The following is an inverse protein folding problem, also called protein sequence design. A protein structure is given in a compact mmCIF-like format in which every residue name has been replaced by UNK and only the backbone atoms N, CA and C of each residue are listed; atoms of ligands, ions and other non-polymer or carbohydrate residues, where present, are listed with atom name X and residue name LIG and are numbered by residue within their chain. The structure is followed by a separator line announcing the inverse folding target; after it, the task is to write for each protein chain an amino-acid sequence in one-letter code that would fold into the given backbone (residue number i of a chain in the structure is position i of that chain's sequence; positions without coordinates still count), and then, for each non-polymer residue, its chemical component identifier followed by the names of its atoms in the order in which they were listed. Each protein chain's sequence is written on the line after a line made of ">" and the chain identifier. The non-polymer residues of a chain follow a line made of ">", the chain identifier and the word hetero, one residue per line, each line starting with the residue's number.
data_IF_520350719198
#
_entry.id   IF_520350719198
#
_cell.length_a   1.000
_cell.length_b   1.000
_cell.length_c   1.000
_cell.angle_alpha   90.00
_cell.angle_beta   90.00
_cell.angle_gamma   90.00
#
_symmetry.space_group_name_H-M   'P 1'
#
loop_
_entity.id
_entity.type
_entity.pdbx_description
1 polymer ?
#
# COMPACT_ATOMS: atom_id res chain seq x y z
N UNK A 1 -12.60 -26.08 44.27
CA UNK A 1 -11.47 -24.90 43.38
C UNK A 1 -10.80 -25.50 42.29
N UNK A 2 -11.85 -25.15 41.44
CA UNK A 2 -11.16 -25.09 40.22
C UNK A 2 -9.97 -23.98 39.53
N UNK A 3 -9.10 -24.31 39.80
CA UNK A 3 -7.83 -23.42 38.60
C UNK A 3 -8.55 -22.94 37.58
N UNK A 4 -9.08 -21.91 37.15
CA UNK A 4 -9.14 -21.70 35.73
C UNK A 4 -7.87 -20.89 35.26
N UNK A 5 -6.70 -22.08 34.77
CA UNK A 5 -5.98 -21.31 33.70
C UNK A 5 -6.71 -21.05 32.37
N UNK A 6 -7.20 -19.62 32.67
CA UNK A 6 -7.16 -19.11 31.32
C UNK A 6 -5.70 -18.55 30.57
N UNK A 7 -5.31 -19.34 29.74
CA UNK A 7 -4.46 -18.53 29.56
C UNK A 7 -3.82 -16.74 28.86
N UNK A 8 -3.41 -16.27 29.45
CA UNK A 8 -3.58 -14.74 29.30
C UNK A 8 -3.34 -13.86 27.84
N UNK A 9 -4.39 -14.38 26.82
CA UNK A 9 -4.57 -13.91 25.70
C UNK A 9 -4.94 -12.34 25.38
N UNK A 10 -4.03 -11.57 25.61
CA UNK A 10 -3.70 -9.89 25.04
C UNK A 10 -5.26 -10.03 23.99
N UNK A 11 -5.91 -9.44 23.59
CA UNK A 11 -6.91 -9.52 22.56
C UNK A 11 -6.21 -9.00 21.18
N UNK A 12 -6.38 -9.86 20.11
CA UNK A 12 -6.16 -9.49 18.82
C UNK A 12 -6.33 -8.22 18.38
N UNK A 13 -5.45 -7.20 17.89
CA UNK A 13 -5.02 -5.93 17.53
C UNK A 13 -4.52 -5.38 16.29
N UNK A 14 -5.13 -4.34 15.58
CA UNK A 14 -4.70 -4.36 14.12
C UNK A 14 -5.22 -2.55 14.03
N UNK A 15 -3.50 -2.27 13.84
CA UNK A 15 -3.30 -0.99 13.15
C UNK A 15 -4.02 -0.88 11.98
N UNK A 16 -4.06 0.49 11.57
CA UNK A 16 -4.75 0.77 10.47
C UNK A 16 -4.47 2.32 9.91
N UNK A 17 -2.78 2.21 9.45
CA UNK A 17 -2.21 3.63 9.00
C UNK A 17 -2.77 4.22 7.73
N UNK A 18 -3.32 5.18 7.65
CA UNK A 18 -4.64 6.25 7.04
C UNK A 18 -6.03 5.91 7.89
N UNK A 19 -6.31 7.10 8.28
CA UNK A 19 -7.91 7.18 8.54
C UNK A 19 -8.55 7.79 7.79
N UNK A 20 -8.30 7.57 6.11
CA UNK A 20 -9.19 8.09 5.09
C UNK A 20 -10.46 6.69 4.41
N UNK A 21 -11.34 7.34 3.81
CA UNK A 21 -12.53 6.33 3.88
C UNK A 21 -12.14 4.67 3.68
N UNK A 22 -11.15 4.54 3.31
CA UNK A 22 -10.77 3.18 2.98
C UNK A 22 -10.68 2.46 4.68
N UNK A 23 -9.66 3.52 5.40
CA UNK A 23 -9.18 2.87 6.35
C UNK A 23 -10.12 2.83 7.82
N UNK A 24 -11.02 4.01 7.85
CA UNK A 24 -12.04 4.29 8.43
C UNK A 24 -13.38 3.06 8.47
N UNK A 25 -13.66 2.97 7.51
CA UNK A 25 -14.81 1.74 6.80
C UNK A 25 -14.13 0.57 7.23
N UNK A 26 -12.84 -0.16 7.27
CA UNK A 26 -12.53 -1.26 7.50
C UNK A 26 -12.35 -1.63 9.24
N UNK A 27 -12.05 -0.20 9.77
CA UNK A 27 -12.25 0.38 11.29
C UNK A 27 -13.40 -0.18 11.85
N UNK A 28 -14.64 0.44 11.08
CA UNK A 28 -16.02 0.27 11.25
C UNK A 28 -16.57 -1.30 11.18
N UNK A 29 -15.84 -1.81 9.91
CA UNK A 29 -15.97 -3.62 9.70
C UNK A 29 -15.20 -4.71 10.65
N UNK A 30 -14.45 -3.81 11.15
CA UNK A 30 -13.34 -4.80 12.18
C UNK A 30 -14.29 -5.01 13.60
N UNK A 31 -14.57 -3.89 14.17
CA UNK A 31 -15.48 -3.47 15.03
C UNK A 31 -16.79 -3.93 15.32
N UNK A 32 -17.71 -3.52 13.64
CA UNK A 32 -19.20 -4.50 13.86
C UNK A 32 -18.95 -6.04 14.14
N UNK A 33 -17.89 -6.44 13.58
CA UNK A 33 -17.92 -7.73 13.37
C UNK A 33 -17.35 -8.71 14.61
N UNK A 34 -16.64 -8.07 15.31
CA UNK A 34 -16.10 -7.84 16.54
C UNK A 34 -14.78 -8.92 16.61
N UNK A 35 -14.33 -8.35 15.19
CA UNK A 35 -12.84 -8.84 15.51
C UNK A 35 -11.98 -8.66 15.80
N UNK A 36 -11.28 -7.62 16.02
CA UNK A 36 -10.17 -7.27 17.05
C UNK A 36 -10.32 -5.82 17.64
N UNK A 37 -9.12 -5.37 18.07
CA UNK A 37 -8.67 -4.00 18.89
C UNK A 37 -8.52 -3.10 17.34
N UNK A 38 -9.00 -1.90 17.64
CA UNK A 38 -8.57 -1.05 16.47
C UNK A 38 -7.30 0.25 16.99
N UNK A 39 -6.64 0.20 16.74
CA UNK A 39 -5.99 1.36 16.22
C UNK A 39 -5.63 2.10 15.22
N UNK A 40 -6.60 3.37 14.88
CA UNK A 40 -6.49 4.08 13.52
C UNK A 40 -5.25 5.18 14.03
N UNK A 41 -4.38 5.43 13.07
CA UNK A 41 -3.21 6.42 13.00
C UNK A 41 -3.34 6.87 11.81
N UNK A 42 -3.62 8.27 11.94
CA UNK A 42 -3.50 9.28 10.56
C UNK A 42 -1.84 10.58 10.96
N UNK A 43 -1.97 11.23 9.81
CA UNK A 43 -0.94 12.66 9.88
C UNK A 43 -1.66 13.61 10.17
N UNK A 44 -3.15 13.34 9.71
CA UNK A 44 -3.64 14.89 9.94
C UNK A 44 -3.99 15.02 11.11
N UNK A 45 -4.20 16.10 12.42
CA UNK A 45 -4.45 15.79 13.82
C UNK A 45 -5.74 15.95 13.85
N UNK A 46 -6.41 14.98 14.81
CA UNK A 46 -7.79 14.87 15.19
C UNK A 46 -8.38 13.89 14.48
N UNK A 47 -7.93 13.77 12.73
CA UNK A 47 -8.97 12.68 12.25
C UNK A 47 -9.27 11.32 12.50
N UNK A 48 -7.78 10.76 13.00
CA UNK A 48 -8.14 9.43 13.78
C UNK A 48 -8.86 9.59 14.53
N UNK A 49 -8.40 10.60 15.91
CA UNK A 49 -9.12 10.39 16.75
C UNK A 49 -10.63 10.92 16.99
N UNK A 50 -11.63 11.69 15.80
CA UNK A 50 -12.85 11.86 15.74
C UNK A 50 -13.21 10.51 15.53
N UNK A 51 -12.55 9.71 14.73
CA UNK A 51 -13.27 8.73 14.00
C UNK A 51 -13.58 7.27 14.48
N UNK A 52 -12.32 7.08 15.74
CA UNK A 52 -12.03 6.38 16.37
C UNK A 52 -13.53 6.59 17.71
N UNK A 53 -13.61 7.77 18.00
CA UNK A 53 -14.50 8.27 19.13
C UNK A 53 -15.98 7.94 18.53
N UNK A 54 -16.76 8.35 17.48
CA UNK A 54 -17.05 8.19 17.00
C UNK A 54 -17.85 6.81 16.75
N UNK A 55 -16.84 5.42 16.26
CA UNK A 55 -16.92 4.21 16.16
C UNK A 55 -17.26 3.77 17.69
N UNK A 56 -16.59 4.11 18.81
CA UNK A 56 -16.94 3.88 19.84
C UNK A 56 -18.34 4.43 20.12
N UNK A 57 -18.82 5.29 20.01
CA UNK A 57 -20.44 5.44 20.55
C UNK A 57 -21.51 4.90 19.57
N UNK A 58 -20.72 4.67 18.53
CA UNK A 58 -21.40 3.38 17.84
C UNK A 58 -21.97 1.91 17.98
N UNK A 59 -20.68 1.75 18.81
CA UNK A 59 -21.04 0.33 19.61
C UNK A 59 -21.86 -0.07 20.54
N UNK A 60 -22.30 1.02 21.22
CA UNK A 60 -23.27 0.70 22.12
C UNK A 60 -24.74 0.24 21.54
N UNK A 61 -25.21 0.49 20.04
CA UNK A 61 -26.05 0.74 19.43
C UNK A 61 -26.21 -0.78 18.45
N UNK A 62 -24.88 -0.94 18.25
CA UNK A 62 -24.78 -2.24 17.35
C UNK A 62 -24.35 -3.29 18.36
N UNK A 63 -24.31 -3.34 19.57
CA UNK A 63 -24.24 -4.08 20.46
C UNK A 63 -23.04 -5.29 20.52
N UNK A 64 -22.14 -4.11 19.73
CA UNK A 64 -20.87 -5.12 19.78
C UNK A 64 -19.88 -5.08 21.15
N UNK A 65 -19.88 -5.50 21.90
CA UNK A 65 -19.17 -6.09 23.42
C UNK A 65 -17.92 -6.42 24.19
N UNK A 66 -16.75 -6.41 22.58
CA UNK A 66 -15.89 -6.95 22.94
C UNK A 66 -14.90 -6.32 23.91
N UNK A 67 -15.16 -4.97 24.76
CA UNK A 67 -14.54 -4.38 25.89
C UNK A 67 -14.24 -5.16 27.30
N UNK A 68 -16.16 -5.53 27.34
CA UNK A 68 -16.54 -6.27 28.33
C UNK A 68 -15.88 -7.68 28.95
N UNK A 69 -15.95 -8.41 27.57
CA UNK A 69 -14.99 -10.16 27.29
C UNK A 69 -13.47 -9.85 27.54
N UNK A 70 -12.91 -8.50 27.74
CA UNK A 70 -11.49 -8.83 27.84
C UNK A 70 -11.60 -7.82 29.35
N UNK A 71 -12.22 -7.97 29.94
CA UNK A 71 -11.99 -6.89 31.54
C UNK A 71 -10.78 -5.71 31.23
N UNK A 72 -10.83 -5.07 30.08
CA UNK A 72 -10.09 -4.13 29.22
C UNK A 72 -11.15 -2.85 28.82
N UNK A 73 -11.78 -1.84 29.58
CA UNK A 73 -12.51 -1.09 29.43
C UNK A 73 -12.42 0.08 27.91
N UNK A 74 -11.07 -0.17 27.78
CA UNK A 74 -10.35 1.24 26.88
C UNK A 74 -9.57 0.87 26.41
N UNK A 75 -9.71 -0.12 24.97
CA UNK A 75 -8.97 -0.80 24.05
C UNK A 75 -9.42 -1.15 22.98
N UNK A 76 -11.07 -0.77 22.64
CA UNK A 76 -11.43 -1.06 21.60
C UNK A 76 -11.24 -0.66 20.43
N UNK A 77 -11.24 0.84 20.60
CA UNK A 77 -11.20 1.28 19.42
C UNK A 77 -10.39 2.52 19.49
N UNK A 78 -8.80 3.31 19.39
CA UNK A 78 -8.20 4.46 19.79
C UNK A 78 -7.39 4.80 18.19
N UNK A 79 -7.71 6.11 18.21
CA UNK A 79 -6.93 7.33 16.99
C UNK A 79 -5.83 7.87 17.82
N UNK A 80 -4.86 7.71 16.83
CA UNK A 80 -3.40 8.71 17.14
C UNK A 80 -3.28 9.58 16.15
N UNK A 81 -2.10 10.31 15.76
CA UNK A 81 -0.64 10.78 14.95
C UNK A 81 0.40 10.06 15.18
N UNK A 82 0.43 8.93 16.38
CA UNK A 82 2.14 8.10 16.93
C UNK A 82 2.31 7.37 16.60
N UNK A 83 3.03 6.40 16.35
CA UNK A 83 3.73 5.05 15.92
C UNK A 83 3.61 4.68 17.08
N UNK A 84 3.93 4.82 18.02
CA UNK A 84 4.37 4.27 19.19
C UNK A 84 3.36 3.39 19.96
N UNK A 85 1.92 3.53 19.58
CA UNK A 85 0.62 3.43 19.97
C UNK A 85 -0.17 2.53 19.21
N UNK A 86 1.33 2.33 18.00
CA UNK A 86 0.72 1.43 17.12
C UNK A 86 1.49 0.13 17.36
N UNK A 87 2.02 -0.24 18.82
CA UNK A 87 3.01 -1.56 19.30
C UNK A 87 1.67 -2.41 19.47
N UNK A 88 3.02 -3.62 19.56
CA UNK A 88 2.02 -5.24 19.69
C UNK A 88 0.83 -5.73 18.67
N UNK A 89 1.06 -4.92 17.52
CA UNK A 89 -0.22 -5.15 16.90
C UNK A 89 0.04 -6.65 15.64
N UNK A 90 -1.14 -7.43 15.91
CA UNK A 90 -0.48 -8.84 15.33
C UNK A 90 -0.97 -8.65 13.57
N UNK A 91 -1.85 -7.32 13.23
CA UNK A 91 -1.83 -6.83 11.83
C UNK A 91 -1.74 -5.48 11.40
N UNK A 92 -0.87 -5.38 10.95
CA UNK A 92 -0.66 -3.52 10.51
C UNK A 92 -1.23 -3.33 9.22
N UNK A 93 -2.10 -2.43 9.07
CA UNK A 93 -2.81 -2.27 7.44
C UNK A 93 -2.33 -0.86 6.75
N UNK A 94 -2.18 -0.80 5.51
CA UNK A 94 -1.50 0.34 4.65
C UNK A 94 -2.14 1.01 4.26
N UNK A 95 -3.47 1.87 4.35
CA UNK A 95 -4.07 2.72 3.50
C UNK A 95 -3.52 4.25 3.19
N UNK A 96 -2.86 4.75 4.44
CA UNK A 96 -1.95 5.46 3.85
C UNK A 96 -1.35 5.64 2.47
N UNK A 97 -1.64 7.12 1.61
CA UNK A 97 -1.74 7.09 0.47
C UNK A 97 -2.24 8.40 -0.22
N UNK A 98 -1.90 9.65 -1.10
CA UNK A 98 -2.56 9.95 -1.64
C UNK A 98 -3.52 9.40 -3.07
N UNK A 99 -4.29 10.43 -3.10
CA UNK A 99 -5.49 9.26 -4.20
C UNK A 99 -4.77 10.92 -5.34
N UNK A 100 -4.94 10.12 -6.70
CA UNK A 100 -4.45 10.96 -7.90
C UNK A 100 -5.23 12.38 -7.50
N UNK A 101 -4.21 13.44 -7.75
CA UNK A 101 -5.05 14.81 -8.04
C UNK A 101 -5.14 15.47 -9.45
N UNK A 102 -5.80 16.27 -10.20
CA UNK A 102 -5.63 16.64 -11.19
C UNK A 102 -4.30 17.32 -11.53
N UNK A 103 -3.58 17.05 -12.57
CA UNK A 103 -2.22 17.65 -12.84
C UNK A 103 -1.27 16.61 -12.45
N UNK A 104 -1.59 15.52 -11.65
CA UNK A 104 -0.52 15.06 -11.16
C UNK A 104 -0.33 13.68 -12.09
N UNK A 105 1.48 13.57 -12.42
CA UNK A 105 1.86 12.65 -13.30
C UNK A 105 1.54 10.99 -12.39
N UNK A 106 2.00 10.29 -12.83
CA UNK A 106 2.05 8.80 -12.99
C UNK A 106 3.34 8.75 -11.84
N UNK A 107 4.11 9.01 -12.54
CA UNK A 107 5.97 9.37 -11.61
C UNK A 107 5.04 10.02 -10.32
N UNK A 108 5.13 11.37 -10.33
CA UNK A 108 5.23 11.86 -9.25
C UNK A 108 3.65 11.34 -7.95
N UNK A 109 2.76 10.31 -8.62
CA UNK A 109 1.71 9.61 -7.61
C UNK A 109 2.33 8.71 -7.00
N UNK A 110 3.06 7.78 -8.30
CA UNK A 110 4.37 6.74 -7.64
C UNK A 110 5.58 7.03 -6.33
N UNK A 111 5.88 8.29 -6.66
CA UNK A 111 6.82 8.87 -6.19
C UNK A 111 6.31 8.89 -4.80
N UNK A 112 5.58 9.28 -4.36
CA UNK A 112 4.26 10.33 -2.98
C UNK A 112 4.33 9.26 -2.27
N UNK A 113 3.15 7.94 -3.40
CA UNK A 113 3.03 7.02 -2.55
C UNK A 113 4.08 5.86 -1.97
N UNK A 114 5.01 5.95 -2.49
CA UNK A 114 6.20 5.28 -2.53
C UNK A 114 6.73 5.46 -1.18
N UNK A 115 6.78 7.03 -1.10
CA UNK A 115 7.34 7.87 0.44
C UNK A 115 6.71 7.62 1.40
N UNK A 116 5.27 7.33 1.46
CA UNK A 116 4.09 7.42 2.47
C UNK A 116 4.29 5.55 2.96
N UNK A 117 4.22 4.98 1.69
CA UNK A 117 4.51 3.36 2.28
C UNK A 117 5.55 2.92 3.15
N UNK A 118 6.93 3.20 2.26
CA UNK A 118 8.17 2.68 2.83
C UNK A 118 8.44 3.50 4.35
N UNK A 119 7.80 4.83 4.67
CA UNK A 119 7.78 5.73 5.79
C UNK A 119 6.67 4.70 7.37
N UNK A 120 5.99 4.39 6.54
CA UNK A 120 4.32 3.83 7.17
C UNK A 120 5.05 2.18 7.82
N UNK A 121 5.49 1.74 6.55
CA UNK A 121 5.93 0.15 6.84
C UNK A 121 7.28 0.23 7.75
N UNK A 122 8.03 0.95 7.94
CA UNK A 122 9.39 1.01 8.71
C UNK A 122 8.66 1.54 10.09
N UNK A 123 8.49 2.54 10.21
CA UNK A 123 7.85 3.17 11.56
C UNK A 123 6.62 1.76 12.26
N UNK A 124 5.68 1.46 12.08
CA UNK A 124 4.73 0.82 11.94
C UNK A 124 5.80 -0.83 12.53
N UNK A 125 6.19 -1.47 10.97
CA UNK A 125 7.20 -2.31 12.02
C UNK A 125 7.82 -2.20 13.36
N UNK A 126 8.95 -1.19 13.36
CA UNK A 126 9.42 -1.44 14.35
C UNK A 126 8.64 -0.92 15.81
N UNK A 127 7.61 -0.98 15.81
CA UNK A 127 6.62 -1.12 16.89
C UNK A 127 6.02 -2.69 16.87
N UNK A 128 5.82 -2.88 15.88
CA UNK A 128 4.98 -4.35 16.06
C UNK A 128 5.81 -5.65 15.15
N UNK A 129 6.90 -5.82 15.49
CA UNK A 129 7.92 -6.68 14.33
C UNK A 129 7.53 -8.20 14.48
N UNK A 130 6.43 -8.33 14.73
CA UNK A 130 5.94 -9.49 14.85
C UNK A 130 4.19 -9.22 14.10
N UNK A 131 3.62 -8.01 13.17
CA UNK A 131 2.83 -7.93 12.80
C UNK A 131 2.54 -8.67 11.22
N UNK A 132 1.57 -9.28 10.97
CA UNK A 132 1.43 -9.56 9.48
C UNK A 132 0.93 -7.72 8.61
N UNK A 133 1.88 -7.96 7.19
CA UNK A 133 1.86 -6.33 6.91
C UNK A 133 0.19 -6.27 5.61
N UNK A 134 -0.78 -5.79 5.93
CA UNK A 134 -1.07 -5.78 4.47
C UNK A 134 -1.05 -4.50 4.07
N UNK A 135 -1.30 -4.88 2.89
CA UNK A 135 -0.69 -3.03 1.64
C UNK A 135 -2.21 -3.23 0.91
N UNK A 136 -2.47 -2.30 1.38
CA UNK A 136 -3.86 -1.25 0.08
C UNK A 136 -3.57 -0.39 -0.90
N UNK A 137 -2.67 0.38 -0.34
CA UNK A 137 -2.29 0.97 -0.94
C UNK A 137 -1.25 1.17 -2.65
N UNK A 138 -2.35 1.82 -3.52
CA UNK A 138 -2.25 1.92 -5.25
C UNK A 138 -0.66 2.70 -5.45
N UNK A 139 -0.05 2.41 -6.92
CA UNK A 139 0.31 0.89 -7.20
C UNK A 139 0.34 0.08 -6.46
N UNK A 140 -0.89 -1.00 -6.28
CA UNK A 140 -0.85 -1.93 -5.17
C UNK A 140 0.46 -2.56 -4.74
N UNK A 141 0.52 -3.54 -6.25
CA UNK A 141 1.77 -4.68 -6.33
C UNK A 141 2.99 -4.32 -6.28
N UNK A 142 3.57 -2.64 -6.73
CA UNK A 142 4.47 -2.10 -6.09
C UNK A 142 4.61 -1.48 -4.79
N UNK A 143 3.62 -0.97 -4.38
CA UNK A 143 3.47 -0.23 -3.28
C UNK A 143 3.29 -2.09 -1.80
N UNK A 144 3.45 -3.14 -2.43
CA UNK A 144 3.16 -4.10 -1.78
C UNK A 144 4.97 -4.41 -1.62
N UNK A 145 5.24 -4.74 -2.37
CA UNK A 145 6.90 -5.03 -2.73
C UNK A 145 7.93 -3.67 -2.31
N UNK A 146 7.28 -2.46 -1.93
CA UNK A 146 8.06 -1.54 -1.30
C UNK A 146 8.33 -1.59 0.04
N UNK A 147 6.87 -1.52 0.72
CA UNK A 147 6.85 -1.81 2.07
C UNK A 147 7.44 -3.34 2.67
N UNK A 148 7.45 -4.55 1.68
CA UNK A 148 8.27 -5.67 2.09
C UNK A 148 9.93 -5.04 2.27
N UNK A 149 10.22 -4.73 1.19
CA UNK A 149 12.41 -4.22 1.12
C UNK A 149 11.63 -3.46 2.47
N UNK A 150 10.84 -2.07 2.95
CA UNK A 150 11.36 -1.11 3.82
C UNK A 150 10.96 -1.77 5.10
N UNK A 151 10.73 -2.66 5.44
CA UNK A 151 10.23 -3.75 6.83
C UNK A 151 10.91 -4.64 7.37
N UNK A 152 11.49 -5.10 6.24
CA UNK A 152 12.82 -6.40 6.32
C UNK A 152 12.14 -7.48 6.62
N UNK A 153 10.64 -7.44 6.86
CA UNK A 153 9.64 -8.43 7.02
C UNK A 153 9.81 -9.80 5.86
N UNK A 154 9.65 -11.10 6.43
CA UNK A 154 10.00 -12.48 5.46
C UNK A 154 8.99 -12.17 4.75
N UNK A 155 8.57 -12.61 3.28
CA UNK A 155 7.72 -12.26 2.31
C UNK A 155 6.59 -12.71 2.54
N UNK A 156 6.27 -13.78 2.80
CA UNK A 156 4.83 -14.74 3.61
C UNK A 156 3.68 -13.57 4.57
N UNK A 157 4.90 -12.48 5.19
CA UNK A 157 4.14 -11.57 6.18
C UNK A 157 4.03 -10.33 5.71
N UNK A 158 3.94 -10.25 4.32
CA UNK A 158 3.66 -9.18 3.63
C UNK A 158 2.27 -9.80 2.52
N UNK A 159 1.63 -8.94 2.48
CA UNK A 159 0.87 -9.38 1.53
C UNK A 159 -0.56 -7.72 0.86
N UNK A 160 -0.57 -8.08 0.09
CA UNK A 160 -1.30 -6.62 -0.95
C UNK A 160 -2.85 -7.07 -1.24
N UNK A 161 -3.36 -6.35 -0.90
CA UNK A 161 -5.10 -6.49 -1.08
C UNK A 161 -5.36 -6.13 -2.62
N UNK A 162 -5.05 -6.87 -3.23
CA UNK A 162 -5.61 -6.90 -5.00
C UNK A 162 -6.58 -7.73 -6.02
N UNK A 163 -6.04 -8.57 -6.01
CA UNK A 163 -7.39 -9.81 -6.35
C UNK A 163 -8.30 -10.26 -5.79
N UNK A 164 -8.72 -9.82 -4.13
CA UNK A 164 -9.93 -10.25 -4.22
C UNK A 164 -10.98 -9.10 -4.23
N UNK A 165 -10.16 -8.03 -4.40
CA UNK A 165 -11.38 -6.61 -5.06
C UNK A 165 -11.48 -6.79 -6.28
N UNK A 166 -11.02 -7.59 -7.52
CA UNK A 166 -11.48 -7.54 -8.52
C UNK A 166 -12.52 -8.82 -8.59
N UNK A 167 -12.17 -9.97 -7.65
CA UNK A 167 -12.98 -10.93 -7.78
C UNK A 167 -14.12 -10.47 -7.51
N UNK A 168 -14.60 -9.79 -6.21
CA UNK A 168 -15.91 -8.89 -5.43
C UNK A 168 -15.99 -8.63 -6.75
N UNK A 169 -15.51 -7.30 -7.27
CA UNK A 169 -16.54 -6.65 -8.84
C UNK A 169 -16.84 -7.72 -9.73
N UNK A 170 -16.20 -8.69 -9.87
CA UNK A 170 -16.83 -9.43 -11.32
C UNK A 170 -17.51 -10.51 -11.32
N UNK A 171 -17.84 -11.20 -9.67
CA UNK A 171 -18.65 -11.47 -8.94
C UNK A 171 -19.83 -10.94 -8.99
N UNK A 172 -20.17 -10.02 -8.28
CA UNK A 172 -21.26 -8.63 -8.62
C UNK A 172 -21.59 -8.74 -10.22
N UNK A 173 -20.65 -8.19 -10.91
CA UNK A 173 -21.19 -8.15 -12.58
C UNK A 173 -21.95 -9.61 -12.73
N UNK A 174 -21.31 -10.56 -13.06
CA UNK A 174 -21.55 -11.84 -12.90
C UNK A 174 -23.06 -12.20 -12.48
N UNK A 175 -23.23 -12.36 -11.08
CA UNK A 175 -24.49 -12.32 -10.30
C UNK A 175 -25.71 -11.37 -10.91
N UNK A 176 -24.70 -10.02 -11.48
CA UNK A 176 -26.20 -8.88 -12.31
C UNK A 176 -27.15 -9.88 -13.38
N UNK A 177 -25.46 -10.24 -14.64
CA UNK A 177 -25.58 -10.66 -15.51
C UNK A 177 -26.82 -11.59 -15.59
N UNK A 178 -26.68 -12.65 -14.51
CA UNK A 178 -27.35 -13.70 -14.56
C UNK A 178 -28.79 -14.01 -13.80
N UNK A 179 -29.06 -12.71 -12.97
CA UNK A 179 -30.26 -12.65 -11.68
C UNK A 179 -30.20 -13.44 -10.19
N UNK A 180 -28.77 -13.48 -10.22
CA UNK A 180 -28.48 -14.74 -9.44
C UNK A 180 -27.93 -14.25 -7.91
N UNK A 181 -27.73 -14.81 -6.53
CA UNK A 181 -27.46 -14.15 -5.47
C UNK A 181 -25.84 -14.18 -6.04
N UNK A 182 -24.94 -13.25 -4.98
CA UNK A 182 -23.54 -12.87 -5.59
C UNK A 182 -22.88 -13.71 -4.69
N UNK A 183 -23.49 -14.11 -3.21
CA UNK A 183 -22.93 -15.12 -2.51
C UNK A 183 -22.47 -16.50 -3.11
N UNK A 184 -23.26 -17.08 -3.83
CA UNK A 184 -23.30 -17.95 -4.68
C UNK A 184 -21.94 -18.09 -6.10
N UNK A 185 -22.02 -17.07 -5.89
CA UNK A 185 -20.70 -16.96 -7.39
C UNK A 185 -19.47 -16.87 -7.07
N UNK A 186 -18.33 -17.41 -7.67
CA UNK A 186 -16.90 -17.56 -7.31
C UNK A 186 -16.15 -16.93 -8.50
N UNK A 187 -15.40 -16.00 -8.71
CA UNK A 187 -14.54 -15.16 -9.39
C UNK A 187 -12.87 -15.34 -9.20
N UNK A 188 -12.21 -16.00 -9.83
CA UNK A 188 -10.53 -15.83 -10.12
C UNK A 188 -10.02 -15.11 -11.17
N UNK A 189 -9.46 -14.26 -10.37
CA UNK A 189 -8.38 -13.51 -11.30
C UNK A 189 -7.29 -13.35 -10.60
N UNK A 190 -5.96 -13.42 -11.65
CA UNK A 190 -4.95 -13.45 -11.51
C UNK A 190 -4.24 -11.60 -12.14
N UNK A 191 -2.76 -11.23 -11.92
CA UNK A 191 -1.96 -10.41 -12.18
C UNK A 191 -2.31 -9.32 -11.57
N UNK A 192 -2.13 -7.67 -11.49
CA UNK A 192 -2.30 -6.49 -11.47
C UNK A 192 -3.80 -5.67 -11.53
N UNK A 193 -4.28 -5.19 -10.71
CA UNK A 193 -5.57 -3.99 -11.06
C UNK A 193 -5.55 -3.71 -12.54
N UNK A 194 -6.86 -3.81 -13.02
CA UNK A 194 -6.59 -2.74 -13.92
C UNK A 194 -6.29 -3.65 -16.07
N UNK A 195 -6.08 -2.48 -16.44
CA UNK A 195 -5.44 -3.39 -17.68
C UNK A 195 -4.75 -4.58 -17.75
N UNK A 196 -3.85 -4.69 -16.67
CA UNK A 196 -3.06 -6.36 -16.40
C UNK A 196 -3.99 -7.18 -15.63
N UNK A 197 -4.87 -6.95 -15.39
CA UNK A 197 -5.97 -8.55 -14.67
C UNK A 197 -6.09 -8.99 -15.80
N UNK A 198 -6.00 -10.35 -15.26
CA UNK A 198 -5.67 -11.75 -15.82
C UNK A 198 -7.04 -12.47 -14.96
N UNK A 199 -8.47 -11.94 -16.22
CA UNK A 199 -9.52 -12.89 -15.26
C UNK A 199 -8.99 -14.47 -15.75
N UNK A 200 -9.63 -15.33 -15.36
CA UNK A 200 -10.02 -16.62 -15.43
C UNK A 200 -11.49 -17.47 -15.61
N UNK A 201 -12.12 -17.18 -16.89
CA UNK A 201 -13.90 -16.93 -16.47
C UNK A 201 -13.59 -18.93 -16.64
N UNK A 202 -12.91 -19.93 -16.89
CA UNK A 202 -13.07 -21.10 -16.54
C UNK A 202 -13.11 -21.41 -15.05
N UNK A 203 -12.20 -20.79 -14.38
CA UNK A 203 -11.98 -20.82 -13.20
C UNK A 203 -13.55 -20.03 -12.40
N UNK A 204 -13.97 -19.06 -12.75
CA UNK A 204 -15.56 -18.72 -12.17
C UNK A 204 -16.56 -19.50 -12.09
N UNK A 205 -17.03 -19.39 -11.18
CA UNK A 205 -18.55 -20.80 -11.27
C UNK A 205 -19.62 -20.11 -10.48
N UNK A 206 -20.78 -20.46 -10.96
CA UNK A 206 -21.94 -20.28 -10.32
C UNK A 206 -22.30 -21.62 -9.80
N UNK A 207 -22.21 -21.71 -8.61
CA UNK A 207 -22.89 -22.57 -7.56
C UNK A 207 -22.10 -23.84 -8.21
N UNK A 208 -20.74 -23.62 -8.31
CA UNK A 208 -19.97 -24.66 -9.17
C UNK A 208 -20.34 -24.79 -10.35
N UNK A 209 -20.86 -24.17 -11.15
CA UNK A 209 -21.29 -24.50 -13.01
C UNK A 209 -20.06 -23.51 -13.80
N UNK A 210 -19.05 -23.51 -14.17
CA UNK A 210 -18.36 -22.86 -14.28
C UNK A 210 -19.11 -21.96 -16.02
N UNK A 211 -19.10 -20.60 -15.65
CA UNK A 211 -19.71 -19.10 -16.59
C UNK A 211 -19.21 -19.27 -17.83
N UNK A 212 -18.46 -19.96 -18.38
CA UNK A 212 -18.38 -20.90 -19.75
C UNK A 212 -19.73 -21.33 -20.49
N UNK A 213 -20.44 -22.09 -19.40
CA UNK A 213 -21.54 -23.08 -19.66
C UNK A 213 -22.55 -22.21 -19.51
N UNK A 214 -22.70 -20.86 -19.01
CA UNK A 214 -23.88 -20.09 -18.59
C UNK A 214 -24.10 -18.65 -19.47
N UNK A 215 -23.06 -18.54 -20.04
CA UNK A 215 -22.96 -17.56 -21.12
C UNK A 215 -22.18 -17.66 -22.06
N UNK A 216 -22.59 -16.65 -23.02
CA UNK A 216 -21.67 -16.82 -24.29
C UNK A 216 -20.36 -16.09 -23.96
N UNK A 217 -19.03 -15.83 -25.06
CA UNK A 217 -17.80 -15.48 -24.40
C UNK A 217 -18.01 -13.92 -24.69
N UNK A 218 -18.90 -13.55 -25.86
CA UNK A 218 -19.05 -12.02 -25.72
C UNK A 218 -19.53 -11.23 -24.24
N UNK A 219 -20.07 -12.14 -23.94
CA UNK A 219 -20.89 -11.64 -22.65
C UNK A 219 -19.80 -11.68 -21.58
N UNK A 220 -19.10 -12.57 -21.10
CA UNK A 220 -18.22 -12.45 -20.75
C UNK A 220 -17.13 -11.80 -20.57
N UNK A 221 -16.70 -11.15 -22.10
CA UNK A 221 -15.48 -10.39 -22.24
C UNK A 221 -16.14 -9.08 -22.01
N UNK A 222 -17.37 -8.69 -22.21
CA UNK A 222 -18.08 -7.21 -21.91
C UNK A 222 -17.78 -7.30 -19.78
N UNK A 223 -17.84 -8.24 -19.96
CA UNK A 223 -18.13 -7.90 -17.68
C UNK A 223 -16.63 -8.37 -17.35
N UNK A 224 -15.88 -8.76 -18.00
CA UNK A 224 -14.29 -9.13 -17.92
C UNK A 224 -13.64 -7.23 -17.97
N UNK A 225 -14.32 -6.98 -19.16
CA UNK A 225 -13.93 -5.37 -19.45
C UNK A 225 -14.67 -4.35 -18.62
N UNK A 226 -15.59 -4.57 -18.08
CA UNK A 226 -16.14 -3.51 -17.30
C UNK A 226 -15.21 -3.97 -15.53
N UNK A 227 -14.74 -4.98 -15.59
CA UNK A 227 -14.06 -5.24 -14.20
C UNK A 227 -12.76 -5.00 -14.26
N UNK A 228 -12.13 -4.47 -15.30
CA UNK A 228 -10.99 -3.61 -15.32
C UNK A 228 -10.99 -2.48 -15.19
N UNK A 229 -12.05 -1.75 -15.64
CA UNK A 229 -12.57 -0.61 -15.48
C UNK A 229 -13.12 0.03 -14.51
N UNK A 230 -13.75 -1.47 -13.42
CA UNK A 230 -14.71 -1.03 -12.27
C UNK A 230 -14.36 0.67 -11.38
N UNK A 231 -13.03 0.14 -11.26
CA UNK A 231 -12.48 1.50 -10.51
C UNK A 231 -12.33 2.62 -10.72
N UNK A 232 -12.23 3.09 -12.28
CA UNK A 232 -12.36 4.44 -13.26
C UNK A 232 -14.27 4.51 -12.61
N UNK A 233 -14.96 3.24 -13.19
CA UNK A 233 -16.69 3.43 -13.11
C UNK A 233 -16.66 3.87 -11.60
N UNK A 234 -16.13 3.71 -10.70
CA UNK A 234 -16.47 4.16 -9.34
C UNK A 234 -16.00 5.62 -9.41
N UNK A 235 -15.29 5.94 -9.53
CA UNK A 235 -14.34 7.21 -9.69
C UNK A 235 -15.37 8.18 -10.20
N UNK A 236 -16.01 7.94 -11.38
CA UNK A 236 -16.49 8.55 -12.16
C UNK A 236 -17.81 9.36 -11.90
N UNK A 237 -18.51 7.85 -11.00
CA UNK A 237 -19.57 7.99 -10.44
C UNK A 237 -19.45 8.91 -9.12
N UNK A 238 -19.06 8.40 -8.35
CA UNK A 238 -18.55 9.43 -6.66
C UNK A 238 -18.63 10.70 -6.68
N UNK A 239 -17.47 10.98 -7.92
CA UNK A 239 -16.50 12.54 -8.20
C UNK A 239 -15.71 13.25 -7.38
N UNK A 240 -15.81 12.57 -6.29
CA UNK A 240 -15.02 12.87 -4.88
C UNK A 240 -14.07 11.94 -4.34
N UNK A 241 -13.43 11.13 -5.10
CA UNK A 241 -12.74 9.69 -4.60
C UNK A 241 -13.19 8.94 -5.08
N UNK A 242 -12.44 7.38 -4.99
CA UNK A 242 -12.30 6.58 -5.18
C UNK A 242 -13.55 5.30 -4.64
N UNK A 243 -13.61 4.22 -4.74
CA UNK A 243 -14.32 3.03 -3.67
C UNK A 243 -13.69 2.74 -2.84
N UNK A 244 -13.95 3.20 -1.67
CA UNK A 244 -14.45 2.20 -0.66
C UNK A 244 -14.46 1.48 0.68
N UNK A 245 -16.40 0.81 0.59
CA UNK A 245 -16.20 -0.62 0.77
C UNK A 245 -16.16 -0.92 -0.03
N UNK A 246 -15.93 -1.74 -0.78
CA UNK A 246 -15.69 -3.02 -1.14
C UNK A 246 -13.81 -3.01 -1.01
N UNK A 247 -12.52 -1.76 -1.18
CA UNK A 247 -11.76 -2.21 -1.12
C UNK A 247 -11.86 -2.82 0.86
N UNK A 248 -12.47 -2.04 1.54
CA UNK A 248 -12.92 -2.03 3.10
C UNK A 248 -12.77 -3.88 3.26
N UNK A 249 -13.86 -3.71 2.99
CA UNK A 249 -14.93 -5.35 2.72
C UNK A 249 -13.91 -6.66 2.71
N UNK A 250 -12.66 -6.64 1.17
CA UNK A 250 -11.82 -7.45 1.32
C UNK A 250 -10.78 -7.51 2.30
N UNK A 251 -10.04 -6.03 2.57
CA UNK A 251 -9.27 -5.76 3.48
C UNK A 251 -9.69 -7.09 4.85
N UNK A 252 -10.86 -6.48 5.54
CA UNK A 252 -11.62 -7.07 6.53
C UNK A 252 -11.85 -8.93 6.47
N UNK A 253 -11.93 -9.39 5.43
CA UNK A 253 -12.35 -10.66 5.30
C UNK A 253 -10.47 -11.22 5.23
N UNK A 254 -9.33 -10.74 4.66
CA UNK A 254 -7.96 -10.96 5.02
C UNK A 254 -7.83 -10.79 6.19
N UNK A 255 -7.80 -9.79 6.80
CA UNK A 255 -7.65 -9.65 8.62
C UNK A 255 -8.02 -10.71 9.21
N UNK A 256 -9.48 -11.00 8.98
CA UNK A 256 -10.28 -11.91 9.88
C UNK A 256 -9.36 -13.36 9.47
N UNK A 257 -9.22 -14.17 7.94
CA UNK A 257 -8.56 -15.09 7.70
C UNK A 257 -6.99 -15.30 8.49
N UNK A 258 -6.76 -14.03 8.67
CA UNK A 258 -5.17 -14.10 9.18
C UNK A 258 -5.21 -14.36 11.08
N UNK A 259 -6.12 -13.53 11.62
CA UNK A 259 -6.59 -13.54 13.17
C UNK A 259 -7.23 -14.78 13.76
N UNK A 260 -8.11 -15.58 12.46
CA UNK A 260 -8.89 -16.74 12.96
C UNK A 260 -8.27 -18.02 12.27
N UNK A 261 -7.29 -17.69 11.70
CA UNK A 261 -6.15 -18.81 11.09
C UNK A 261 -7.59 -19.76 10.08
N UNK A 262 -8.51 -19.11 9.08
CA UNK A 262 -9.30 -19.33 8.73
C UNK A 262 -8.71 -20.28 7.17
N UNK A 263 -7.25 -19.82 6.68
CA UNK A 263 -7.05 -20.66 5.78
C UNK A 263 -7.76 -20.53 4.51
N UNK A 264 -8.10 -19.65 4.37
CA UNK A 264 -8.99 -19.02 2.90
C UNK A 264 -7.90 -19.03 1.81
N UNK A 265 -8.51 -19.45 1.08
CA UNK A 265 -8.24 -19.26 -0.68
C UNK A 265 -8.51 -18.11 -1.23
N UNK A 266 -7.73 -17.01 -1.42
CA UNK A 266 -8.11 -15.74 -2.37
C UNK A 266 -7.17 -14.97 -3.22
N UNK A 267 -7.57 -14.55 -4.06
CA UNK A 267 -6.36 -13.68 -4.49
C UNK A 267 -5.87 -12.57 -4.00
N UNK A 268 -4.32 -12.31 -3.58
CA UNK A 268 -3.85 -11.49 -3.24
C UNK A 268 -2.71 -11.32 -3.83
N UNK A 269 -2.20 -9.86 -3.46
CA UNK A 269 -0.61 -9.64 -3.95
C UNK A 269 0.18 -10.09 -3.29
N UNK A 270 1.11 -11.51 -3.35
CA UNK A 270 1.79 -12.07 -2.74
C UNK A 270 3.31 -12.42 -3.60
N UNK A 271 3.75 -13.02 -3.09
CA UNK A 271 5.60 -12.71 -3.30
C UNK A 271 5.82 -14.21 -3.98
N UNK A 272 6.26 -14.44 -5.13
CA UNK A 272 6.56 -14.98 -6.09
C UNK A 272 7.81 -15.73 -5.91
N UNK A 273 8.67 -16.85 -6.01
CA UNK A 273 10.05 -17.31 -5.22
C UNK A 273 10.12 -18.43 -6.63
N UNK A 274 8.84 -18.92 -7.70
CA UNK A 274 9.65 -19.41 -8.56
C UNK A 274 8.13 -20.12 -9.37
N UNK A 275 7.05 -19.50 -8.38
CA UNK A 275 5.78 -19.78 -8.91
C UNK A 275 5.25 -19.70 -10.43
N UNK A 276 4.41 -20.01 -11.16
CA UNK A 276 4.01 -19.49 -12.75
C UNK A 276 5.12 -19.30 -13.47
N UNK A 277 6.29 -19.98 -12.88
CA UNK A 277 7.66 -19.28 -13.66
C UNK A 277 8.06 -17.83 -12.85
N UNK A 278 7.82 -17.20 -12.40
CA UNK A 278 7.95 -15.80 -11.78
C UNK A 278 8.88 -16.18 -10.98
N UNK A 279 9.59 -14.95 -10.32
CA UNK A 279 10.77 -14.88 -9.17
C UNK A 279 10.74 -13.26 -8.80
N UNK A 280 11.16 -13.17 -7.43
CA UNK A 280 11.06 -11.79 -6.96
C UNK A 280 10.37 -10.49 -7.37
N UNK A 281 8.79 -11.25 -7.55
CA UNK A 281 7.88 -10.02 -7.16
C UNK A 281 6.61 -10.34 -6.33
N UNK A 282 5.73 -9.09 -6.33
CA UNK A 282 4.63 -9.27 -5.75
C UNK A 282 3.51 -9.07 -6.77
N UNK A 283 2.46 -10.17 -6.92
CA UNK A 283 1.55 -10.27 -8.00
C UNK A 283 0.60 -10.64 -7.49
N UNK A 284 -1.09 -10.13 -7.87
CA UNK A 284 -2.39 -11.04 -7.76
C UNK A 284 -1.69 -12.26 -8.19
N UNK A 285 -1.99 -13.34 -6.90
CA UNK A 285 -2.43 -14.45 -7.31
C UNK A 285 -3.21 -15.66 -6.28
N UNK A 286 -3.96 -16.62 -6.49
CA UNK A 286 -4.58 -17.35 -5.56
C UNK A 286 -3.57 -18.06 -4.29
N UNK A 287 -3.70 -17.28 -3.21
CA UNK A 287 -2.95 -17.67 -1.90
C UNK A 287 -4.02 -18.46 -0.94
N UNK A 288 -2.88 -19.23 -0.13
CA UNK A 288 -4.07 -19.78 1.40
C UNK A 288 -3.27 -18.96 2.04
N UNK A 289 -4.41 -18.23 2.64
CA UNK A 289 -3.82 -16.90 3.74
C UNK A 289 -4.38 -17.44 5.10
N UNK A 290 -3.61 -17.45 6.38
CA UNK A 290 -3.49 -18.28 7.38
C UNK A 290 -3.11 -17.11 8.75
N UNK A 291 -2.67 -17.52 9.86
CA UNK A 291 -1.78 -17.20 10.69
C UNK A 291 -0.64 -16.59 10.49
N UNK A 292 0.21 -17.18 9.87
CA UNK A 292 1.51 -16.74 9.45
C UNK A 292 1.60 -15.64 8.04
N UNK A 293 0.27 -15.15 7.49
CA UNK A 293 0.06 -14.53 6.51
C UNK A 293 0.03 -15.61 5.26
N UNK A 294 0.72 -15.19 4.16
CA UNK A 294 0.24 -16.36 3.43
C UNK A 294 1.24 -18.07 3.29
N UNK A 295 0.65 -18.55 3.29
CA UNK A 295 0.92 -19.62 3.69
C UNK A 295 1.52 -20.70 2.36
N UNK A 296 0.74 -20.09 0.99
CA UNK A 296 1.33 -20.96 0.04
C UNK A 296 0.75 -20.20 -0.81
N UNK A 297 1.04 -20.21 -1.81
CA UNK A 297 0.77 -20.05 -3.54
C UNK A 297 0.11 -21.36 -4.52
N UNK A 298 -1.35 -20.77 -4.61
CA UNK A 298 -2.15 -22.07 -5.55
C UNK A 298 -1.48 -21.73 -6.84
N UNK A 299 -0.63 -22.62 -7.59
CA UNK A 299 -0.68 -22.95 -8.88
C UNK A 299 -1.62 -23.88 -9.57
N UNK A 300 -2.36 -22.86 -10.36
CA UNK A 300 -3.35 -22.60 -11.71
C UNK A 300 -2.63 -23.32 -12.78
N UNK A 301 -3.36 -24.56 -13.50
CA UNK A 301 -3.17 -24.52 -14.58
C UNK A 301 -3.52 -23.95 -15.57
N UNK A 302 -2.82 -23.11 -16.07
CA UNK A 302 -2.67 -21.74 -17.30
C UNK A 302 -2.59 -22.20 -18.46
N UNK A 303 -3.47 -21.70 -19.34
CA UNK A 303 -3.07 -22.24 -20.70
C UNK A 303 -1.79 -21.31 -21.30
N UNK A 304 -1.65 -21.15 -22.98
CA UNK A 304 -0.48 -20.26 -23.51
C UNK A 304 -1.11 -18.73 -23.39
N UNK A 305 -2.04 -18.35 -23.75
CA UNK A 305 -2.68 -17.26 -23.23
C UNK A 305 -2.52 -16.34 -22.02
N UNK A 306 -3.27 -17.02 -20.98
CA UNK A 306 -3.14 -16.66 -19.87
C UNK A 306 -2.09 -16.78 -19.15
N UNK A 307 -1.27 -17.40 -19.44
CA UNK A 307 0.36 -17.41 -19.13
C UNK A 307 1.10 -16.51 -19.83
N UNK A 308 0.73 -16.21 -20.71
CA UNK A 308 1.77 -15.02 -21.41
C UNK A 308 1.13 -13.46 -20.97
N UNK A 309 -0.58 -13.35 -20.40
CA UNK A 309 -1.34 -12.32 -19.99
C UNK A 309 -0.54 -12.51 -18.79
N UNK A 310 -0.49 -13.14 -17.85
CA UNK A 310 -0.03 -13.21 -16.42
C UNK A 310 1.44 -12.59 -16.33
N UNK A 311 2.71 -12.97 -17.56
CA UNK A 311 4.04 -12.84 -17.99
C UNK A 311 3.77 -10.73 -17.81
N UNK A 312 3.18 -10.79 -19.24
CA UNK A 312 3.14 -9.58 -19.61
C UNK A 312 2.54 -8.20 -17.90
N UNK A 313 1.71 -8.80 -17.29
CA UNK A 313 1.48 -8.55 -16.16
C UNK A 313 2.37 -7.93 -15.09
N UNK A 314 3.23 -9.31 -14.79
CA UNK A 314 4.24 -9.07 -14.05
C UNK A 314 5.56 -8.04 -14.60
N UNK A 315 6.03 -8.31 -15.77
CA UNK A 315 6.92 -7.45 -16.42
C UNK A 315 6.70 -5.96 -16.12
N UNK A 316 5.16 -5.44 -16.69
CA UNK A 316 4.72 -4.29 -16.46
C UNK A 316 4.63 -3.95 -14.25
N UNK A 317 4.42 -4.77 -14.01
CA UNK A 317 4.83 -4.53 -12.34
C UNK A 317 6.25 -4.37 -12.03
N UNK A 318 7.28 -5.13 -12.60
CA UNK A 318 8.73 -4.96 -12.50
C UNK A 318 9.21 -3.50 -12.98
N UNK A 319 9.04 -3.10 -14.12
CA UNK A 319 9.19 -2.09 -14.61
C UNK A 319 9.07 -1.03 -13.46
N UNK A 320 7.55 -0.62 -12.82
CA UNK A 320 7.16 -0.02 -12.41
C UNK A 320 7.64 -0.18 -10.87
N UNK A 321 8.12 -1.04 -10.43
CA UNK A 321 9.27 -1.44 -9.17
C UNK A 321 10.46 -0.50 -9.60
N UNK A 322 11.27 -0.92 -10.49
CA UNK A 322 12.66 -0.42 -10.75
C UNK A 322 12.52 1.15 -11.31
N UNK A 323 11.39 1.69 -11.75
CA UNK A 323 11.04 3.08 -11.98
C UNK A 323 10.91 3.38 -10.59
N UNK A 324 10.05 3.18 -9.35
CA UNK A 324 10.17 3.43 -8.23
C UNK A 324 11.22 3.56 -6.87
N UNK A 325 12.18 2.26 -7.72
CA UNK A 325 13.41 2.50 -6.88
C UNK A 325 13.81 3.47 -7.48
N UNK A 326 14.51 3.96 -8.97
CA UNK A 326 15.01 4.96 -9.37
C UNK A 326 14.75 6.44 -8.59
N UNK A 327 13.48 7.00 -8.84
CA UNK A 327 13.26 7.88 -8.80
C UNK A 327 13.13 8.53 -7.15
N UNK A 328 13.35 6.78 -6.07
CA UNK A 328 13.76 6.93 -4.89
C UNK A 328 15.24 6.96 -4.39
N UNK A 329 15.94 6.96 -5.27
CA UNK A 329 17.29 6.96 -4.53
C UNK A 329 17.49 8.47 -5.50
N UNK A 330 16.88 8.80 -6.54
CA UNK A 330 17.29 10.61 -7.06
C UNK A 330 16.70 11.31 -5.95
N UNK A 331 15.73 10.74 -5.39
CA UNK A 331 15.06 12.05 -4.53
C UNK A 331 16.10 11.88 -2.97
N UNK A 332 16.48 10.63 -2.53
CA UNK A 332 17.59 10.47 -1.75
C UNK A 332 18.87 11.49 -2.00
N UNK A 333 19.72 11.42 -3.23
CA UNK A 333 20.90 12.11 -3.73
C UNK A 333 20.55 12.92 -3.64
N UNK A 334 19.22 14.11 -4.53
CA UNK A 334 18.77 15.16 -4.05
C UNK A 334 18.73 15.90 -2.76
N UNK A 335 18.30 15.30 -1.90
CA UNK A 335 18.12 15.63 -0.15
C UNK A 335 19.38 15.94 0.05
N UNK A 336 20.15 14.48 -0.12
CA UNK A 336 21.82 14.88 0.50
C UNK A 336 22.69 15.92 -0.05
N UNK A 337 22.36 15.95 -1.50
CA UNK A 337 22.84 17.24 -2.40
C UNK A 337 22.41 18.94 -1.34
N UNK A 338 21.39 19.24 -1.56
CA UNK A 338 20.92 20.24 -0.81
C UNK A 338 20.90 20.59 0.53
N UNK A 339 21.07 19.04 1.34
CA UNK A 339 21.68 19.01 2.94
C UNK A 339 23.04 18.98 2.76
N UNK A 340 23.76 19.14 2.13
CA UNK A 340 25.19 19.23 2.49
C UNK A 340 25.04 20.75 1.53
N UNK A 341 24.73 21.42 0.42
CA UNK A 341 25.22 22.68 0.13
C UNK A 341 24.74 23.42 1.37
N UNK A 342 23.20 23.02 2.18
CA UNK A 342 22.80 23.93 3.32
C UNK A 342 24.28 24.10 4.59
N UNK A 343 24.54 22.90 4.96
CA UNK A 343 25.55 22.53 5.76
C UNK A 343 27.34 23.39 5.67
N UNK A 344 27.19 23.53 4.19
CA UNK A 344 28.33 24.43 3.88
C UNK A 344 28.01 25.81 3.77
N UNK A 345 26.98 26.70 4.30
CA UNK A 345 26.56 28.12 4.14
C UNK A 345 26.19 28.96 2.85
N UNK A 346 25.83 27.64 1.53
CA UNK A 346 25.81 28.14 0.81
C UNK A 346 23.94 28.93 0.43
N UNK A 347 23.34 29.00 1.32
CA UNK A 347 22.12 29.57 1.90
C UNK A 347 22.88 30.99 1.97
N UNK A 348 23.63 31.20 2.83
CA UNK A 348 24.51 32.79 3.34
C UNK A 348 25.09 33.53 1.68
N UNK A 349 25.38 33.21 0.57
CA UNK A 349 25.88 33.23 -0.47
C UNK A 349 27.19 32.86 -0.32
N UNK A 350 27.45 31.97 0.30
CA UNK A 350 29.09 31.83 0.60
C UNK A 350 29.42 30.90 -0.37
N UNK A 351 30.85 30.70 -0.79
CA UNK A 351 31.48 30.58 -2.08
C UNK A 351 31.15 29.37 -1.46
N UNK A 352 30.23 27.91 -2.20
CA UNK A 352 30.73 26.67 -2.07
C UNK A 352 31.12 26.30 -3.35
N UNK A 353 32.30 25.53 -3.62
CA UNK A 353 32.89 24.77 -5.34
C UNK A 353 31.88 24.03 -5.42
N UNK A 354 31.61 23.56 -6.37
CA UNK A 354 31.14 22.07 -6.85
C UNK A 354 32.04 20.97 -6.84
N UNK A 355 33.64 21.23 -7.00
CA UNK A 355 34.68 20.30 -6.62
C UNK A 355 34.44 19.67 -5.50
N UNK A 356 34.26 20.53 -4.42
CA UNK A 356 33.82 20.83 -2.83
C UNK A 356 32.81 19.84 -2.57
N UNK A 357 32.03 20.10 -2.82
CA UNK A 357 30.59 19.01 -3.01
C UNK A 357 30.79 17.49 -3.64
N UNK A 358 31.19 17.41 -4.47
CA UNK A 358 31.51 16.12 -5.16
C UNK A 358 32.37 15.49 -4.31
N UNK A 359 33.67 15.98 -3.92
CA UNK A 359 34.50 14.81 -2.75
C UNK A 359 34.04 14.78 -1.69
N UNK A 360 33.24 15.57 -0.81
CA UNK A 360 32.29 15.31 0.42
C UNK A 360 30.89 14.28 0.10
N UNK A 361 30.88 14.56 -0.99
CA UNK A 361 28.90 13.52 -1.48
C UNK A 361 29.84 12.05 -1.47
N UNK A 362 31.11 12.09 -2.26
CA UNK A 362 31.91 10.81 -2.75
C UNK A 362 32.76 10.22 -1.05
N UNK A 363 32.96 10.67 -0.06
CA UNK A 363 33.12 10.20 1.18
C UNK A 363 31.44 9.57 1.48
N UNK A 364 30.38 9.65 1.09
CA UNK A 364 29.07 8.63 1.78
C UNK A 364 28.77 7.63 0.49
N UNK A 365 29.96 7.35 -0.08
CA UNK A 365 30.30 6.20 -1.44
C UNK A 365 29.85 6.47 -2.61
N UNK A 366 29.08 7.61 -2.74
CA UNK A 366 28.63 7.89 -4.19
C UNK A 366 29.20 8.62 -5.29
N UNK A 367 29.41 8.41 -6.97
CA UNK A 367 30.27 8.97 -7.46
C UNK A 367 29.93 10.49 -7.56
N UNK A 368 30.99 11.03 -8.48
CA UNK A 368 30.76 12.20 -8.96
C UNK A 368 29.72 12.13 -9.63
N UNK A 369 29.86 11.64 -10.47
CA UNK A 369 28.91 11.41 -12.13
C UNK A 369 27.37 11.24 -11.61
N UNK A 370 27.37 10.63 -10.31
CA UNK A 370 25.91 10.55 -9.49
C UNK A 370 24.98 11.70 -9.60
N UNK A 371 25.85 13.04 -9.37
CA UNK A 371 25.18 14.41 -9.04
C UNK A 371 25.00 15.13 -10.52
N UNK A 372 25.92 14.87 -11.53
CA UNK A 372 25.91 15.87 -12.72
C UNK A 372 24.51 16.26 -12.69
N UNK A 373 23.59 15.27 -13.51
CA UNK A 373 22.27 15.48 -13.86
C UNK A 373 20.91 16.05 -12.98
N UNK A 374 21.48 15.62 -11.36
CA UNK A 374 20.96 16.54 -10.17
C UNK A 374 21.22 17.67 -10.04
N UNK A 375 22.71 18.24 -10.28
CA UNK A 375 22.94 19.36 -10.48
C UNK A 375 22.36 20.41 -11.44
N UNK A 376 22.10 19.82 -12.59
CA UNK A 376 21.86 20.73 -13.79
C UNK A 376 20.08 20.52 -13.89
N UNK A 377 19.40 19.96 -13.33
CA UNK A 377 17.83 19.60 -13.19
C UNK A 377 17.77 20.89 -11.80
N UNK A 378 18.60 20.59 -10.67
CA UNK A 378 18.32 21.66 -9.75
C UNK A 378 18.27 23.19 -9.71
N UNK A 379 18.99 23.26 -10.79
CA UNK A 379 19.64 24.80 -11.57
C UNK A 379 18.43 24.84 -12.67
N UNK A 380 18.08 24.03 -13.45
CA UNK A 380 16.66 24.23 -14.27
C UNK A 380 15.29 24.46 -13.44
N UNK A 381 15.42 24.01 -12.20
CA UNK A 381 13.91 23.77 -11.39
C UNK A 381 14.69 25.55 -10.41
N UNK A 382 15.61 26.02 -10.39
CA UNK A 382 15.83 27.53 -9.81
C UNK A 382 15.87 27.00 -8.78
N UNK A 383 16.21 25.86 -7.76
CA UNK A 383 16.51 25.09 -6.64
C UNK A 383 18.06 26.12 -6.19
N UNK A 384 19.09 26.02 -7.25
CA UNK A 384 19.91 26.27 -6.76
C UNK A 384 20.91 26.99 -8.19
N UNK A 385 21.38 27.72 -8.08
CA UNK A 385 22.15 28.94 -8.48
C UNK A 385 24.16 29.01 -9.14
N UNK A 386 24.38 29.19 -9.89
CA UNK A 386 25.80 29.08 -10.16
C UNK A 386 26.25 30.55 -10.67
N UNK A 387 27.36 31.02 -9.88
CA UNK A 387 28.15 32.08 -10.07
C UNK A 387 29.34 31.73 -10.41
N UNK A 388 30.18 32.42 -11.13
CA UNK A 388 31.44 32.49 -11.47
C UNK A 388 32.38 33.90 -10.84
N UNK A 389 33.34 33.06 -9.56
CA UNK A 389 33.84 33.90 -9.17
C UNK A 389 35.45 33.58 -8.58
N UNK A 390 36.58 34.47 -9.28
CA UNK A 390 37.42 34.42 -9.28
C UNK A 390 37.93 33.02 -9.86
N UNK A 391 37.32 33.06 -10.93
CA UNK A 391 37.53 31.50 -11.99
C UNK A 391 37.13 30.20 -11.30
N UNK A 392 36.67 30.39 -10.57
CA UNK A 392 35.87 29.19 -9.89
C UNK A 392 33.93 29.18 -10.14
N UNK A 393 33.91 27.88 -10.31
CA UNK A 393 32.33 27.91 -10.32
C UNK A 393 31.74 27.50 -9.08
N UNK A 394 30.63 28.55 -8.09
CA UNK A 394 30.07 28.58 -6.91
C UNK A 394 28.88 28.20 -6.82
N UNK A 395 28.42 27.49 -6.25
CA UNK A 395 27.06 26.85 -5.92
C UNK A 395 26.26 27.65 -4.81
N UNK A 396 25.33 28.30 -4.91
CA UNK A 396 23.99 28.82 -4.20
C UNK A 396 23.20 28.24 -3.95
N UNK A 397 22.48 28.11 -2.60
CA UNK A 397 20.90 27.58 -2.57
C UNK A 397 20.33 28.30 -2.74
N UNK A 398 19.59 28.97 -3.35
CA UNK A 398 18.47 29.12 -3.61
C UNK A 398 17.17 29.45 -2.24
N UNK A 399 16.06 30.23 -1.85
CA UNK A 399 15.57 30.15 -1.13
C UNK A 399 14.40 28.56 -1.59
N UNK A 400 14.06 29.00 -3.00
CA UNK A 400 13.43 27.81 -3.40
C UNK A 400 14.29 26.82 -3.39
N UNK A 401 15.52 26.73 -2.91
CA UNK A 401 16.28 24.95 -2.85
C UNK A 401 16.02 25.15 -1.33
N UNK A 402 16.13 25.99 -0.72
CA UNK A 402 15.59 25.71 0.78
C UNK A 402 14.22 24.93 1.38
N UNK A 403 13.18 25.38 0.56
CA UNK A 403 11.65 25.25 0.38
C UNK A 403 11.54 23.59 0.10
N UNK A 404 12.73 23.15 -0.92
CA UNK A 404 12.21 22.40 -1.52
C UNK A 404 13.24 21.30 -0.51
N UNK A 405 14.60 21.86 0.56
CA UNK A 405 14.80 20.90 1.42
C UNK A 405 14.04 20.35 2.11
N UNK A 406 13.45 22.13 3.03
CA UNK A 406 12.39 21.73 4.28
C UNK A 406 11.09 20.38 4.03
N UNK A 407 10.39 21.16 2.25
CA UNK A 407 9.61 19.66 2.06
C UNK A 407 9.90 18.38 2.03
N UNK A 408 11.50 17.93 1.65
CA UNK A 408 11.94 16.77 1.25
C UNK A 408 12.66 16.26 2.45
N UNK A 409 12.74 16.73 4.11
CA UNK A 409 12.86 16.53 4.84
C UNK A 409 11.82 16.58 6.37
N UNK A 410 10.63 16.85 5.28
CA UNK A 410 9.28 17.26 5.87
C UNK A 410 9.82 18.36 7.76
N UNK A 411 10.38 19.26 7.53
CA UNK A 411 10.72 20.11 8.75
C UNK A 411 10.81 21.40 8.41
N UNK A 412 11.02 22.23 9.23
CA UNK A 412 10.97 23.74 9.35
C UNK A 412 12.12 24.28 9.50
N UNK A 413 13.09 23.56 10.36
CA UNK A 413 14.07 24.19 10.54
C UNK A 413 15.59 24.52 9.80
N UNK A 414 15.00 24.84 7.97
CA UNK A 414 15.79 25.29 7.86
C UNK A 414 15.35 27.25 7.12
#
# INVERSE_FOLDING_TARGET
>A
MHSSVWPSHRPARVSIIGAGKVGSTLAQRIVEKNIADVVLLDVVPGLAEGIALDLMQARGIERCDRAFLVRSAYRCVFGTNNYADTAESNVVVITAGSPRKPGMSRDDLLQVNATIVVEAAKNAIAHSPDAILLVVTNPLDVMTYLAWQASGLPPQRVVGMAGGLDSARFQAFIAMELGVPTVDVSAMVLGSHGDLMVPLPRYCTVSGIPITELMDNETIERLVERTRNAGSEIVQLLQTGGAYFAPAATTCLMVESILFNQSRFMPASAYLQGEYGLKDIFIGVPCRLGSSGVESVLELNLTETERAALHASAQSVLKNIQRANEIMSESQSTTRLLLALWKLGAHKSTDVKRVDLTEKIKRTGEKASDYQGIFDKLEQEGAIAFEIKNRNRVILLTEKGVQMLRELLNTDEF
#
